data_IF_039788509480
#
_entry.id   IF_039788509480
#
_cell.length_a   1.000
_cell.length_b   1.000
_cell.length_c   1.000
_cell.angle_alpha   90.00
_cell.angle_beta   90.00
_cell.angle_gamma   90.00
#
_symmetry.space_group_name_H-M   'P 1'
#
loop_
_entity.id
_entity.type
_entity.pdbx_description
1 polymer ?
#
# COMPACT_ATOMS: atom_id res chain seq x y z
N UNK A 1 -11.74 -13.67 0.53
CA UNK A 1 -11.14 -12.57 0.60
C UNK A 1 -11.41 -11.14 -0.80
N UNK A 2 -12.24 -10.13 -0.50
CA UNK A 2 -11.93 -9.05 -0.66
C UNK A 2 -11.34 -8.22 -0.43
N UNK A 3 -10.99 -6.77 -1.82
CA UNK A 3 -10.45 -5.78 -1.08
C UNK A 3 -11.22 -4.51 -2.13
N UNK A 4 -11.43 -3.25 -1.25
CA UNK A 4 -11.99 -2.38 -1.71
C UNK A 4 -11.85 -1.11 -1.30
N UNK A 5 -11.31 -0.34 -2.44
CA UNK A 5 -11.09 0.45 -2.10
C UNK A 5 -11.94 2.24 -1.36
N UNK A 6 -11.84 2.45 -0.35
CA UNK A 6 -12.63 3.37 0.17
C UNK A 6 -12.24 4.50 -0.14
N UNK A 7 -11.23 5.10 0.41
CA UNK A 7 -10.34 6.69 -0.04
C UNK A 7 -9.59 6.62 -0.81
N UNK A 8 -9.26 7.44 -1.56
CA UNK A 8 -8.24 7.57 -2.56
C UNK A 8 -7.87 9.46 -3.06
N UNK A 9 -6.44 9.49 -3.45
CA UNK A 9 -6.28 10.75 -3.68
C UNK A 9 -7.05 11.80 -4.80
N UNK A 10 -7.65 12.49 -4.54
CA UNK A 10 -8.18 13.66 -5.55
C UNK A 10 -7.24 14.57 -6.04
N UNK A 11 -7.58 15.55 -6.74
CA UNK A 11 -7.16 17.01 -7.57
C UNK A 11 -7.12 17.71 -6.85
N UNK A 12 -7.44 17.77 -5.73
CA UNK A 12 -7.55 18.78 -4.36
C UNK A 12 -6.41 18.43 -3.69
N UNK A 13 -6.29 16.48 -3.51
CA UNK A 13 -4.96 16.42 -2.63
C UNK A 13 -3.69 16.67 -3.45
N UNK A 14 -3.53 16.63 -4.55
CA UNK A 14 -2.54 16.91 -5.29
C UNK A 14 -1.74 17.94 -5.49
N UNK A 15 -2.79 19.22 -5.76
CA UNK A 15 -3.01 20.50 -5.03
C UNK A 15 -1.93 20.65 -3.66
N UNK A 16 -2.42 19.71 -2.98
CA UNK A 16 -1.84 20.36 -1.62
C UNK A 16 -0.37 19.44 -1.60
N UNK A 17 0.24 18.89 -2.33
CA UNK A 17 1.28 17.88 -2.44
C UNK A 17 2.07 18.98 -3.06
N UNK A 18 1.52 19.62 -4.37
CA UNK A 18 2.18 21.14 -5.15
C UNK A 18 2.69 21.89 -4.13
N UNK A 19 1.62 22.41 -3.30
CA UNK A 19 1.72 23.46 -2.46
C UNK A 19 3.23 23.47 -1.14
N UNK A 20 2.79 21.83 -0.96
CA UNK A 20 4.24 21.57 -0.19
C UNK A 20 5.36 21.64 -0.43
N UNK A 21 5.44 20.72 -1.86
CA UNK A 21 6.43 20.43 -2.53
C UNK A 21 7.19 22.33 -2.73
N UNK A 22 6.62 23.56 -3.07
CA UNK A 22 6.51 24.60 -3.56
C UNK A 22 7.46 25.64 -2.69
N UNK A 23 6.31 25.53 -1.38
CA UNK A 23 6.73 26.33 -0.23
C UNK A 23 8.12 26.34 0.38
N UNK A 24 9.32 24.58 0.15
CA UNK A 24 10.53 24.39 0.28
C UNK A 24 11.39 24.92 -0.42
N UNK A 25 11.15 25.92 -1.29
CA UNK A 25 11.67 26.61 -2.64
C UNK A 25 11.29 28.26 -2.47
N UNK A 26 10.53 28.49 -1.51
CA UNK A 26 9.53 30.18 -1.30
C UNK A 26 9.11 30.26 -2.60
N UNK A 27 7.88 29.12 -3.04
CA UNK A 27 7.11 29.46 -4.51
C UNK A 27 5.89 28.75 -4.01
N UNK A 28 5.19 29.41 -4.52
CA UNK A 28 3.65 29.13 -4.66
C UNK A 28 2.83 28.45 -5.34
N UNK A 29 1.93 27.27 -5.89
CA UNK A 29 1.62 27.32 -7.27
C UNK A 29 0.23 27.78 -7.99
N UNK A 30 0.65 27.87 -9.11
CA UNK A 30 -0.05 29.46 -9.73
C UNK A 30 -1.43 28.21 -10.69
N UNK A 31 -1.01 26.76 -10.63
CA UNK A 31 -2.51 25.88 -10.97
C UNK A 31 -1.55 24.83 -11.33
N UNK A 32 -2.91 23.73 -10.92
CA UNK A 32 -3.03 22.34 -10.78
C UNK A 32 -1.61 21.86 -11.18
N UNK A 33 -1.36 20.40 -10.74
CA UNK A 33 0.22 19.54 -10.79
C UNK A 33 -0.25 18.93 -12.74
N UNK A 34 0.51 19.00 -13.48
CA UNK A 34 0.74 17.97 -14.85
C UNK A 34 0.82 16.81 -14.36
N UNK A 35 0.34 16.07 -14.80
CA UNK A 35 0.76 14.61 -15.12
C UNK A 35 2.34 13.91 -15.12
N UNK A 36 2.98 14.65 -15.42
CA UNK A 36 4.18 14.57 -15.91
C UNK A 36 4.48 14.67 -14.39
N UNK A 37 4.69 15.85 -13.96
CA UNK A 37 5.13 16.17 -12.83
C UNK A 37 4.73 15.08 -11.34
N UNK A 38 3.46 15.11 -11.41
CA UNK A 38 2.91 13.82 -10.51
C UNK A 38 3.85 12.56 -11.09
N UNK A 39 4.00 12.00 -11.81
CA UNK A 39 5.17 11.22 -11.95
C UNK A 39 6.64 11.23 -11.80
N UNK A 40 7.29 12.64 -11.69
CA UNK A 40 8.40 13.11 -11.24
C UNK A 40 8.56 13.15 -10.03
N UNK A 41 7.64 13.78 -9.10
CA UNK A 41 7.74 13.33 -7.72
C UNK A 41 7.42 12.07 -6.64
N UNK A 42 6.48 11.24 -7.49
CA UNK A 42 6.36 9.82 -7.28
C UNK A 42 7.43 8.77 -7.47
N UNK A 43 8.11 9.36 -8.73
CA UNK A 43 9.66 8.54 -8.98
C UNK A 43 10.55 9.16 -8.21
N UNK A 44 10.81 10.14 -7.86
CA UNK A 44 11.71 11.00 -6.41
C UNK A 44 11.51 10.49 -5.30
N UNK A 45 10.32 9.84 -5.08
CA UNK A 45 9.55 9.95 -3.69
C UNK A 45 9.95 10.44 -2.85
N UNK A 46 9.62 12.03 -3.05
CA UNK A 46 10.07 13.59 -2.47
C UNK A 46 8.56 13.46 -1.48
N UNK A 47 9.21 13.86 -0.14
CA UNK A 47 8.02 13.61 0.94
C UNK A 47 7.06 14.01 0.76
N UNK A 48 6.69 15.38 0.34
CA UNK A 48 4.96 15.91 -0.03
C UNK A 48 4.29 14.79 -0.36
N UNK A 49 4.94 13.82 -0.93
CA UNK A 49 3.85 12.90 -1.57
C UNK A 49 3.38 11.83 -0.15
N UNK A 50 3.22 11.96 0.84
CA UNK A 50 2.94 11.36 2.14
C UNK A 50 1.85 11.90 2.82
N UNK A 51 1.07 12.94 1.80
CA UNK A 51 -0.07 13.83 2.54
C UNK A 51 -1.37 13.02 1.59
N UNK A 52 -0.99 12.35 0.47
CA UNK A 52 -2.03 11.28 -0.24
C UNK A 52 -2.28 10.17 0.40
N UNK A 53 -3.54 10.04 0.59
CA UNK A 53 -4.22 9.16 1.47
C UNK A 53 -4.65 7.77 0.56
N UNK A 54 -4.99 6.63 0.73
CA UNK A 54 -5.74 5.81 0.52
C UNK A 54 -6.25 4.42 1.68
N UNK A 55 -7.40 4.39 1.20
CA UNK A 55 -7.94 3.47 2.61
C UNK A 55 -8.58 2.41 2.17
N UNK A 56 -8.25 1.36 2.20
CA UNK A 56 -8.76 -0.15 2.02
C UNK A 56 -9.72 -0.91 2.77
N UNK A 57 -11.13 -1.36 2.70
CA UNK A 57 -11.52 -2.30 3.38
C UNK A 57 -11.40 -3.63 2.74
N UNK A 58 -10.77 -4.68 3.53
CA UNK A 58 -10.09 -5.78 3.45
C UNK A 58 -11.10 -6.71 3.94
N UNK A 59 -11.77 -7.24 3.58
CA UNK A 59 -12.65 -8.52 3.91
C UNK A 59 -12.47 -10.20 4.31
N UNK A 60 -12.41 -10.93 4.88
CA UNK A 60 -12.11 -12.38 4.57
C UNK A 60 -10.61 -12.86 4.40
N UNK A 61 -9.98 -12.08 4.80
CA UNK A 61 -8.19 -11.64 5.22
C UNK A 61 -8.03 -12.99 6.37
N UNK A 62 -6.75 -14.05 5.57
CA UNK A 62 -6.40 -14.95 6.77
C UNK A 62 -5.78 -13.75 8.26
N UNK A 63 -6.06 -13.99 9.01
CA UNK A 63 -5.40 -13.28 10.17
C UNK A 63 -4.17 -13.48 10.26
N UNK A 64 -3.36 -14.22 10.04
CA UNK A 64 -1.69 -14.10 9.59
C UNK A 64 -0.96 -13.45 8.74
N UNK A 65 -1.74 -13.03 7.51
CA UNK A 65 -1.68 -12.11 6.59
C UNK A 65 -1.71 -10.69 7.06
N UNK A 66 -3.17 -10.19 8.19
CA UNK A 66 -3.27 -9.33 8.65
C UNK A 66 -2.02 -8.82 9.44
N UNK A 67 -1.56 -9.61 10.31
CA UNK A 67 -0.16 -9.18 10.76
C UNK A 67 1.23 -9.36 10.00
N UNK A 68 1.31 -9.25 8.93
CA UNK A 68 1.99 -9.33 7.54
C UNK A 68 1.92 -7.61 7.16
N UNK A 69 0.75 -7.31 7.10
CA UNK A 69 0.34 -5.65 6.64
C UNK A 69 0.35 -4.67 8.23
N UNK A 70 0.23 -5.15 9.13
CA UNK A 70 0.41 -4.37 10.37
C UNK A 70 2.28 -4.19 10.67
N UNK A 71 3.10 -4.88 10.02
CA UNK A 71 4.19 -4.21 10.27
C UNK A 71 4.45 -3.11 9.53
N UNK A 72 3.89 -3.20 8.24
CA UNK A 72 4.50 -1.85 7.95
C UNK A 72 3.78 -0.44 8.61
N UNK A 73 5.12 0.20 9.55
CA UNK A 73 4.69 1.16 10.41
C UNK A 73 4.23 2.53 10.02
N UNK A 74 4.77 2.68 8.59
CA UNK A 74 3.58 4.55 8.50
C UNK A 74 2.18 3.88 8.33
N UNK A 75 1.57 2.94 8.25
CA UNK A 75 0.46 2.28 7.82
C UNK A 75 -0.32 2.31 9.24
N UNK A 76 -2.08 2.53 9.06
CA UNK A 76 -2.25 2.40 10.01
C UNK A 76 -3.98 1.42 10.25
N UNK A 77 -3.29 0.06 10.60
CA UNK A 77 -4.89 -0.75 10.80
C UNK A 77 -5.41 -0.76 11.62
N UNK A 78 -7.13 -1.20 11.41
CA UNK A 78 -7.84 -1.32 12.17
C UNK A 78 -8.46 -2.57 11.84
N UNK A 79 -7.92 -3.46 12.88
CA UNK A 79 -8.17 -5.36 12.21
C UNK A 79 -9.17 -5.66 13.14
N UNK A 80 -10.26 -6.04 12.75
CA UNK A 80 -11.20 -7.00 13.55
C UNK A 80 -10.62 -7.99 14.59
N UNK A 81 -11.23 -7.75 16.02
CA UNK A 81 -10.84 -8.01 16.99
C UNK A 81 -10.93 -9.80 16.99
N UNK A 82 -10.14 -10.55 17.51
CA UNK A 82 -10.61 -11.63 17.88
C UNK A 82 -10.41 -11.91 19.29
N UNK A 83 -11.21 -11.06 20.37
CA UNK A 83 -11.55 -11.08 22.02
C UNK A 83 -12.76 -12.00 22.15
N UNK A 84 -12.39 -12.68 22.74
CA UNK A 84 -13.50 -13.57 23.10
C UNK A 84 -14.71 -12.80 24.03
N UNK A 85 -14.36 -11.71 24.52
CA UNK A 85 -15.41 -10.60 24.97
C UNK A 85 -16.35 -9.79 24.07
N UNK A 86 -16.03 -10.13 22.92
CA UNK A 86 -16.07 -9.18 21.60
C UNK A 86 -17.35 -10.00 20.92
N UNK A 87 -17.01 -10.77 21.04
CA UNK A 87 -17.25 -12.25 19.98
C UNK A 87 -18.15 -13.14 20.47
N UNK A 88 -19.18 -13.32 20.89
CA UNK A 88 -19.84 -14.79 21.61
C UNK A 88 -20.26 -15.77 21.51
N UNK A 89 -19.37 -16.23 20.46
CA UNK A 89 -19.24 -17.64 19.69
C UNK A 89 -17.76 -18.06 19.14
N UNK A 90 -17.09 -16.74 19.82
CA UNK A 90 -15.05 -17.11 18.85
C UNK A 90 -14.43 -17.53 20.05
N UNK A 91 -14.03 -18.64 19.62
CA UNK A 91 -13.40 -19.02 21.03
C UNK A 91 -11.54 -18.60 20.39
N UNK A 92 -10.48 -17.73 20.20
CA UNK A 92 -9.41 -17.61 19.84
C UNK A 92 -8.69 -18.32 20.14
N UNK A 93 -8.77 -19.13 21.70
CA UNK A 93 -7.98 -20.55 21.99
C UNK A 93 -7.88 -21.75 21.14
N UNK A 94 -8.96 -22.08 20.16
CA UNK A 94 -9.46 -23.22 19.50
C UNK A 94 -8.98 -22.35 17.76
N UNK A 95 -9.10 -21.23 17.74
CA UNK A 95 -9.12 -21.16 16.19
C UNK A 95 -8.07 -20.79 15.57
N UNK A 96 -8.12 -21.53 14.78
CA UNK A 96 -7.14 -21.57 13.35
C UNK A 96 -6.31 -20.27 13.17
N UNK A 97 -5.57 -20.25 12.60
CA UNK A 97 -4.02 -19.13 12.55
C UNK A 97 -4.83 -18.53 11.33
N UNK A 98 -5.48 -19.25 10.11
CA UNK A 98 -6.06 -18.51 8.92
C UNK A 98 -7.64 -18.07 9.80
N UNK A 99 -8.12 -18.40 10.58
CA UNK A 99 -9.13 -17.62 10.59
C UNK A 99 -9.77 -16.11 10.09
N UNK A 100 -11.14 -15.71 9.39
CA UNK A 100 -11.18 -14.49 8.61
C UNK A 100 -11.40 -13.52 9.48
N UNK A 101 -10.42 -12.58 9.00
CA UNK A 101 -10.66 -11.52 10.01
C UNK A 101 -10.70 -10.54 8.65
N UNK A 102 -11.67 -8.80 8.89
CA UNK A 102 -11.90 -8.02 7.87
C UNK A 102 -10.97 -6.80 9.34
N UNK A 103 -10.29 -5.69 7.74
CA UNK A 103 -9.90 -4.73 8.36
C UNK A 103 -10.01 -3.39 7.71
N UNK A 104 -9.93 -2.01 8.09
CA UNK A 104 -9.66 -1.03 7.32
C UNK A 104 -7.84 -0.86 7.16
N UNK A 105 -7.63 -0.62 6.24
CA UNK A 105 -6.12 -0.32 5.93
C UNK A 105 -5.60 1.24 5.77
N UNK A 106 -5.34 1.88 6.39
CA UNK A 106 -5.02 3.07 5.77
C UNK A 106 -3.61 3.11 5.73
N UNK A 107 -3.12 3.89 4.06
CA UNK A 107 -1.73 3.98 3.88
C UNK A 107 -1.30 5.59 3.62
N UNK A 108 -0.68 5.91 3.34
CA UNK A 108 -0.06 6.92 2.52
C UNK A 108 0.83 6.17 1.23
N UNK A 109 0.63 7.46 0.12
CA UNK A 109 1.31 6.82 -0.98
C UNK A 109 2.47 6.19 -1.07
N UNK A 110 3.50 6.95 -0.09
CA UNK A 110 5.26 6.66 -0.04
C UNK A 110 5.31 5.27 0.40
N UNK A 111 4.32 4.99 1.87
CA UNK A 111 4.17 3.75 2.56
C UNK A 111 3.88 2.36 1.35
N UNK A 112 2.51 2.89 0.77
CA UNK A 112 2.06 2.01 -0.53
C UNK A 112 2.65 1.60 -1.56
N UNK A 113 3.86 2.41 -1.88
CA UNK A 113 4.81 2.09 -3.03
C UNK A 113 5.64 1.33 -1.99
N UNK A 114 6.09 1.53 -1.02
CA UNK A 114 7.24 0.53 -0.28
C UNK A 114 6.16 -1.04 -0.14
N UNK A 115 4.69 -1.33 0.39
CA UNK A 115 3.96 -2.13 0.48
C UNK A 115 3.84 -2.73 -0.42
N UNK A 116 3.58 -2.41 -1.66
CA UNK A 116 4.19 -2.97 -3.02
C UNK A 116 5.24 -3.49 -3.28
N UNK A 117 6.13 -2.74 -3.72
CA UNK A 117 7.49 -3.26 -3.36
C UNK A 117 8.27 -4.62 -2.73
N UNK A 118 7.28 -4.15 -1.30
CA UNK A 118 8.20 -5.82 -0.85
C UNK A 118 7.12 -6.57 -0.87
N UNK A 119 5.74 -6.90 -1.38
CA UNK A 119 4.68 -7.33 -1.48
C UNK A 119 4.48 -8.13 -2.16
N UNK A 120 4.71 -7.75 -3.70
CA UNK A 120 4.13 -7.97 -5.08
C UNK A 120 5.75 -8.94 -4.89
N UNK A 121 7.03 -9.16 -4.52
CA UNK A 121 7.58 -9.87 -4.78
C UNK A 121 7.24 -11.67 -4.62
N UNK A 122 7.74 -12.08 -5.36
CA UNK A 122 7.65 -13.65 -5.93
C UNK A 122 7.82 -14.65 -4.64
N UNK A 123 9.37 -13.64 -3.25
CA UNK A 123 9.18 -14.37 -2.41
C UNK A 123 8.17 -14.03 -0.88
N UNK A 124 7.58 -13.37 -1.31
CA UNK A 124 5.87 -13.02 -0.04
C UNK A 124 5.52 -14.04 -0.79
N UNK A 125 4.98 -14.65 0.29
CA UNK A 125 3.42 -15.84 0.89
C UNK A 125 2.38 -15.35 -0.24
N UNK A 126 1.50 -16.60 -0.94
CA UNK A 126 1.04 -16.04 -1.67
C UNK A 126 -0.56 -15.78 -1.40
N UNK A 127 -0.68 -15.75 -0.20
CA UNK A 127 -1.70 -14.99 -0.01
C UNK A 127 -1.57 -13.42 0.48
N UNK A 128 -0.50 -13.01 0.87
CA UNK A 128 0.01 -11.88 0.88
C UNK A 128 0.15 -10.61 -0.02
N UNK A 129 0.70 -11.32 -1.40
CA UNK A 129 0.86 -11.19 -2.71
C UNK A 129 -0.28 -10.83 -3.33
N UNK A 130 -1.05 -12.14 -3.04
CA UNK A 130 -2.40 -11.43 -3.50
C UNK A 130 -3.38 -10.48 -3.17
N UNK A 131 -3.02 -9.84 -2.13
CA UNK A 131 -4.09 -9.04 -1.30
C UNK A 131 -3.59 -7.52 -1.71
N UNK A 132 -2.06 -7.76 -1.89
CA UNK A 132 -1.70 -6.74 -2.12
C UNK A 132 -1.33 -6.21 -3.80
N UNK A 133 -1.88 -7.18 -4.78
CA UNK A 133 -1.95 -7.11 -6.34
C UNK A 133 -3.47 -6.82 -6.31
N UNK A 134 -4.65 -6.79 -5.56
CA UNK A 134 -5.81 -6.39 -5.76
C UNK A 134 -5.71 -5.19 -4.74
N UNK A 135 -5.03 -4.74 -3.63
CA UNK A 135 -5.22 -3.37 -3.32
C UNK A 135 -4.55 -2.17 -4.74
N UNK A 136 -3.37 -2.76 -5.76
CA UNK A 136 -2.75 -2.42 -6.52
C UNK A 136 -3.46 -1.83 -7.62
N UNK A 137 -4.39 -3.04 -7.66
CA UNK A 137 -5.62 -3.74 -8.89
C UNK A 137 -6.63 -2.25 -8.40
N UNK A 138 -6.80 -2.10 -7.72
CA UNK A 138 -8.15 -1.05 -7.18
C UNK A 138 -7.33 0.29 -7.65
N UNK A 139 -6.34 0.59 -7.27
CA UNK A 139 -5.79 2.20 -7.05
C UNK A 139 -5.26 2.29 -8.45
N UNK A 140 -5.06 1.53 -9.63
CA UNK A 140 -5.18 1.67 -11.17
C UNK A 140 -6.06 1.89 -11.99
N UNK A 141 -7.16 1.58 -11.17
CA UNK A 141 -8.16 2.04 -11.56
C UNK A 141 -8.79 3.70 -11.66
N UNK A 142 -8.22 4.43 -10.24
CA UNK A 142 -8.67 5.52 -10.32
C UNK A 142 -7.35 6.86 -10.14
N UNK A 143 -5.94 6.33 -10.11
CA UNK A 143 -4.97 6.87 -10.06
C UNK A 143 -3.93 6.17 -10.78
N UNK A 144 -4.18 6.31 -11.86
CA UNK A 144 -3.10 5.49 -12.98
C UNK A 144 -1.50 6.41 -12.92
N UNK A 145 -0.95 6.82 -12.45
CA UNK A 145 -0.28 7.74 -11.89
C UNK A 145 0.81 7.06 -11.17
N UNK A 146 0.16 6.27 -10.71
CA UNK A 146 1.16 5.18 -9.45
C UNK A 146 1.44 4.12 -10.35
N UNK A 147 0.46 3.73 -11.16
CA UNK A 147 1.09 2.16 -12.04
C UNK A 147 2.65 1.39 -12.09
N UNK A 148 3.41 2.75 -12.46
CA UNK A 148 4.77 2.83 -12.38
C UNK A 148 5.21 2.22 -11.48
N UNK A 149 5.17 2.18 -10.03
CA UNK A 149 5.76 2.65 -9.07
C UNK A 149 5.13 1.65 -7.98
N UNK A 150 3.66 0.93 -8.29
CA UNK A 150 3.45 0.06 -7.60
C UNK A 150 3.54 -1.00 -8.14
N UNK A 151 5.03 -1.61 -8.14
CA UNK A 151 5.63 -2.69 -8.66
C UNK A 151 6.32 -3.59 -7.67
N UNK A 152 6.70 -4.99 -7.92
CA UNK A 152 8.40 -5.59 -7.17
C UNK A 152 9.26 -4.83 -7.01
N UNK A 153 10.18 -4.77 -6.15
CA UNK A 153 11.04 -4.16 -5.83
C UNK A 153 12.18 -4.00 -7.30
N UNK A 154 12.38 -5.54 -7.57
CA UNK A 154 13.14 -5.48 -8.63
C UNK A 154 12.65 -5.42 -9.99
N UNK A 155 11.60 -4.75 -10.18
CA UNK A 155 11.15 -3.92 -11.34
C UNK A 155 11.35 -2.34 -11.08
N UNK A 156 11.33 -2.07 -10.10
CA UNK A 156 11.20 -0.84 -9.64
C UNK A 156 12.90 -0.40 -9.36
N UNK A 157 14.13 -1.56 -9.10
CA UNK A 157 14.97 -0.91 -9.28
C UNK A 157 15.94 -1.46 -10.26
N UNK A 158 15.70 -2.60 -11.28
CA UNK A 158 15.94 -2.97 -12.66
C UNK A 158 17.39 -4.19 -12.14
N UNK A 159 16.66 -4.89 -10.93
CA UNK A 159 17.31 -5.97 -10.17
C UNK A 159 16.53 -6.37 -8.89
N UNK A 160 17.13 -7.44 -8.58
CA UNK A 160 17.08 -8.39 -7.30
C UNK A 160 17.88 -8.10 -6.39
N UNK A 161 16.75 -7.44 -5.28
CA UNK A 161 17.94 -7.28 -4.02
C UNK A 161 17.31 -8.25 -2.82
N UNK A 162 16.82 -9.79 -3.40
CA UNK A 162 16.96 -10.60 -2.01
C UNK A 162 18.15 -11.46 -1.28
N UNK A 163 18.27 -10.88 -0.63
CA UNK A 163 19.80 -11.59 0.65
C UNK A 163 19.62 -13.24 -0.13
N UNK A 164 18.56 -13.87 0.09
CA UNK A 164 18.43 -15.20 0.05
C UNK A 164 18.27 -16.15 -1.64
N UNK A 165 18.95 -14.89 -2.30
CA UNK A 165 18.76 -15.81 -3.60
C UNK A 165 17.51 -15.20 -4.74
N UNK A 166 16.55 -14.90 -3.89
CA UNK A 166 15.33 -14.50 -4.99
C UNK A 166 14.90 -15.10 -5.67
N UNK A 167 13.85 -15.38 -6.47
CA UNK A 167 12.55 -16.16 -6.93
C UNK A 167 13.57 -16.73 -8.71
N UNK A 168 14.86 -15.99 -9.31
CA UNK A 168 15.16 -16.58 -10.49
C UNK A 168 15.03 -15.30 -11.56
N UNK A 169 13.76 -14.40 -11.49
CA UNK A 169 13.22 -13.82 -12.28
C UNK A 169 13.96 -12.97 -12.96
N UNK A 170 15.36 -12.39 -12.15
CA UNK A 170 16.36 -11.15 -12.28
C UNK A 170 17.59 -12.39 -12.17
N UNK A 171 19.14 -12.19 -13.16
CA UNK A 171 19.86 -12.35 -12.62
C UNK A 171 20.54 -11.51 -11.61
N UNK A 172 21.66 -12.12 -11.07
CA UNK A 172 22.25 -11.44 -9.99
C UNK A 172 23.31 -10.80 -10.68
#
# INVERSE_FOLDING_TARGET
MKVELIEYPTDKDWMEVKRRALVTIGKRPISPPAEEWKREILRARHSPIRYLRFSFLISDLPSWVSVHLCRHVHAQPYVKSQRNDRQSEYDRNKAPQDSPVDMIFDVNAEELMVIANKRLCQMASDETQMVVAHMVCEVNKVCPEFTPFLVPMCEYTGGCKEMNGGCGRWAR
#
